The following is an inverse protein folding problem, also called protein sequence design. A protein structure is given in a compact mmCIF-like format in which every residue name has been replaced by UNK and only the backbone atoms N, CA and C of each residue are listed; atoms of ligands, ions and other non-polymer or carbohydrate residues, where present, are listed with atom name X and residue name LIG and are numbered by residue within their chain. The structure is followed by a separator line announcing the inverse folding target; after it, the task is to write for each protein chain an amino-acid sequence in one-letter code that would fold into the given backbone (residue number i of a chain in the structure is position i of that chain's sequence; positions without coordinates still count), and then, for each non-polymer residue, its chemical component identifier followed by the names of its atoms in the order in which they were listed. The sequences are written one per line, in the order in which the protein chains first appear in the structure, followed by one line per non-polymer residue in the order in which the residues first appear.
data_IF_258411103180
#
_entry.id   IF_258411103180
#
_cell.length_a   1.000
_cell.length_b   1.000
_cell.length_c   1.000
_cell.angle_alpha   90.00
_cell.angle_beta   90.00
_cell.angle_gamma   90.00
#
_symmetry.space_group_name_H-M   'P 1'
#
loop_
_entity.id
_entity.type
_entity.pdbx_description
1 polymer ?
#
# COMPACT_ATOMS: atom_id res chain seq x y z
N UNK A 1 -23.58 18.46 -7.27
CA UNK A 1 -22.20 18.45 -7.69
C UNK A 1 -22.32 16.59 -8.21
N UNK A 2 -21.29 15.97 -8.75
CA UNK A 2 -20.79 14.90 -9.32
C UNK A 2 -19.51 14.17 -7.52
N UNK A 3 -19.42 13.26 -7.09
CA UNK A 3 -18.59 12.87 -5.97
C UNK A 3 -17.27 12.43 -7.04
N UNK A 4 -16.32 13.07 -6.50
CA UNK A 4 -15.16 12.94 -7.01
C UNK A 4 -14.27 11.68 -6.01
N UNK A 5 -13.82 10.71 -6.53
CA UNK A 5 -12.48 9.53 -5.68
C UNK A 5 -11.03 10.34 -5.99
N UNK A 6 -10.44 10.15 -4.83
CA UNK A 6 -9.05 10.46 -4.88
C UNK A 6 -8.47 9.07 -4.34
N UNK A 7 -7.77 8.58 -5.23
CA UNK A 7 -6.77 7.94 -4.50
C UNK A 7 -5.09 7.98 -4.62
N UNK A 8 -4.77 7.56 -2.95
CA UNK A 8 -3.59 8.02 -2.64
C UNK A 8 -2.69 6.45 -2.55
N UNK A 9 -1.59 6.70 -3.54
CA UNK A 9 -0.01 6.22 -3.62
C UNK A 9 0.56 6.48 -2.98
N UNK A 10 0.91 5.22 -1.58
CA UNK A 10 1.27 5.89 -0.58
C UNK A 10 3.02 6.24 0.12
N UNK A 11 3.61 4.88 -1.08
CA UNK A 11 4.55 4.64 -0.91
C UNK A 11 5.62 4.09 -2.28
N UNK A 12 4.63 3.45 -3.10
CA UNK A 12 5.42 3.24 -4.60
C UNK A 12 6.81 2.06 -4.37
N UNK A 13 6.82 1.82 -5.25
CA UNK A 13 8.50 0.71 -5.49
C UNK A 13 9.46 1.60 -5.65
N UNK A 14 9.76 2.67 -6.35
CA UNK A 14 10.86 3.18 -6.53
C UNK A 14 11.48 4.36 -5.60
N UNK A 15 10.33 5.45 -4.91
CA UNK A 15 10.94 6.39 -4.04
C UNK A 15 11.80 5.98 -2.88
N UNK A 16 12.89 6.22 -2.31
CA UNK A 16 13.94 6.25 -0.97
C UNK A 16 13.41 7.12 -0.32
N UNK A 17 13.91 6.34 1.27
CA UNK A 17 13.87 7.51 2.44
C UNK A 17 15.03 8.67 2.20
N UNK A 18 15.75 8.49 1.46
CA UNK A 18 16.87 9.77 1.05
C UNK A 18 16.35 10.87 0.30
N UNK A 19 15.25 10.27 -0.25
CA UNK A 19 14.63 11.16 -1.32
C UNK A 19 13.55 12.02 -0.73
N UNK A 20 12.45 11.03 -0.14
CA UNK A 20 11.38 11.53 1.01
C UNK A 20 11.41 10.86 2.23
N UNK A 21 11.96 11.75 3.29
CA UNK A 21 12.19 11.44 4.52
C UNK A 21 10.89 11.05 5.48
N UNK A 22 9.96 11.15 4.65
CA UNK A 22 8.41 11.27 5.57
C UNK A 22 8.23 9.67 4.50
N UNK A 23 8.24 8.76 4.12
CA UNK A 23 8.23 7.60 2.99
C UNK A 23 7.55 6.77 4.15
N UNK A 24 6.56 6.33 4.13
CA UNK A 24 5.76 5.59 5.03
C UNK A 24 6.12 3.96 4.35
N UNK A 25 7.03 2.96 5.32
CA UNK A 25 7.36 1.81 4.40
C UNK A 25 7.07 0.68 5.73
N UNK A 26 7.20 1.06 6.76
CA UNK A 26 6.46 0.11 7.87
C UNK A 26 5.07 0.02 7.66
N UNK A 27 4.54 -1.43 8.03
CA UNK A 27 2.82 -1.66 8.62
C UNK A 27 2.53 -0.38 8.83
N UNK A 28 2.78 0.05 10.32
CA UNK A 28 2.28 0.55 10.94
C UNK A 28 2.13 2.25 10.61
N UNK A 29 3.68 2.67 9.97
CA UNK A 29 4.07 3.65 8.86
C UNK A 29 2.56 3.88 7.96
N UNK A 30 2.52 2.93 6.91
CA UNK A 30 1.22 2.51 5.89
C UNK A 30 -0.20 3.37 6.37
N UNK A 31 -0.23 2.62 8.07
CA UNK A 31 -1.66 2.82 8.35
C UNK A 31 -1.84 3.90 8.93
N UNK A 32 -1.08 4.59 9.52
CA UNK A 32 -0.83 5.97 9.89
C UNK A 32 -1.20 6.80 8.54
N UNK A 33 -0.10 6.44 7.51
CA UNK A 33 -0.60 7.56 6.38
C UNK A 33 -2.06 6.97 5.62
N UNK A 34 -2.34 6.40 5.59
CA UNK A 34 -3.72 6.38 5.06
C UNK A 34 -4.57 6.41 6.06
N UNK A 35 -4.52 6.66 7.36
CA UNK A 35 -6.18 7.02 7.94
C UNK A 35 -5.51 8.80 7.71
N UNK A 36 -4.67 9.27 7.71
CA UNK A 36 -4.02 11.10 7.74
C UNK A 36 -5.02 11.36 6.01
N UNK A 37 -4.31 10.48 4.94
CA UNK A 37 -5.12 10.60 3.41
C UNK A 37 -6.91 10.50 3.74
N UNK A 38 -7.13 9.43 4.36
CA UNK A 38 -9.00 9.42 4.57
C UNK A 38 -9.50 10.36 5.08
N UNK A 39 -9.05 10.96 5.75
CA UNK A 39 -9.41 11.81 6.49
C UNK A 39 -9.37 13.60 5.83
N UNK A 40 -8.30 13.78 4.88
CA UNK A 40 -7.95 14.17 4.28
C UNK A 40 -9.14 14.26 2.57
N UNK A 41 -9.90 13.03 2.55
CA UNK A 41 -10.43 12.69 1.42
C UNK A 41 -10.17 11.63 0.85
N UNK A 42 -9.04 11.02 0.72
CA UNK A 42 -9.29 9.95 -0.21
C UNK A 42 -10.18 8.78 0.27
N UNK A 43 -10.33 7.98 -0.99
CA UNK A 43 -11.09 7.16 -0.41
C UNK A 43 -10.64 5.72 -0.71
N UNK A 44 -9.32 5.66 -1.67
CA UNK A 44 -8.92 4.03 -1.79
C UNK A 44 -7.14 4.54 -1.78
N UNK A 45 -6.54 3.74 -1.42
CA UNK A 45 -5.33 3.67 -0.47
C UNK A 45 -4.79 2.29 -1.86
N UNK A 46 -3.83 2.98 -2.62
CA UNK A 46 -2.51 1.92 -3.75
C UNK A 46 -1.84 1.59 -2.58
N UNK A 47 -1.83 -0.20 -2.61
CA UNK A 47 -0.89 -0.16 -1.72
C UNK A 47 0.33 -0.80 -2.58
N UNK A 48 1.60 -0.62 -1.97
CA UNK A 48 2.74 -1.20 -2.24
C UNK A 48 3.28 -1.79 -0.72
N UNK A 49 4.35 -2.66 -0.89
CA UNK A 49 4.98 -3.12 0.31
C UNK A 49 6.83 -3.00 0.23
N UNK A 50 7.09 -2.82 1.32
CA UNK A 50 8.63 -2.79 1.49
C UNK A 50 9.01 -3.57 2.92
N UNK A 51 10.38 -4.00 2.89
CA UNK A 51 11.11 -4.51 3.64
C UNK A 51 11.58 -4.04 4.98
N UNK A 52 12.30 -4.26 5.83
CA UNK A 52 12.71 -3.35 6.43
C UNK A 52 13.78 -2.68 6.12
N UNK A 53 14.60 -2.97 5.25
CA UNK A 53 15.57 -1.69 4.71
C UNK A 53 14.98 -1.23 3.38
N UNK A 54 13.42 -0.69 3.46
CA UNK A 54 12.68 0.08 2.57
C UNK A 54 13.02 -0.65 1.55
N UNK A 55 13.51 -1.98 1.24
CA UNK A 55 13.65 -2.15 -0.53
C UNK A 55 12.00 -2.49 -0.79
N UNK A 56 11.62 -2.59 -1.62
CA UNK A 56 10.51 -3.42 -2.42
C UNK A 56 10.59 -4.99 -2.50
N UNK A 57 9.29 -5.09 -2.17
CA UNK A 57 9.32 -6.86 -1.56
C UNK A 57 7.69 -7.02 -2.07
N UNK A 58 7.32 -8.39 -2.88
CA UNK A 58 6.09 -9.16 -3.17
C UNK A 58 6.11 -9.97 -1.99
N UNK A 59 6.31 -10.35 -0.56
CA UNK A 59 6.02 -11.12 -0.23
C UNK A 59 4.86 -10.92 0.97
N UNK A 60 3.94 -12.30 0.86
CA UNK A 60 2.58 -11.68 0.51
C UNK A 60 2.30 -11.59 2.29
N UNK A 61 3.28 -12.18 3.18
CA UNK A 61 3.06 -11.35 4.53
C UNK A 61 3.35 -10.43 4.91
N UNK A 62 3.92 -9.76 4.22
CA UNK A 62 4.40 -8.03 4.09
C UNK A 62 3.23 -7.52 3.97
N UNK A 63 2.71 -7.71 2.79
CA UNK A 63 1.34 -7.46 2.30
C UNK A 63 0.08 -7.35 3.47
N UNK A 64 0.33 -8.77 3.99
CA UNK A 64 -1.29 -9.21 5.06
C UNK A 64 -0.62 -7.94 5.68
N UNK A 65 0.53 -7.93 6.49
CA UNK A 65 0.90 -7.67 7.68
C UNK A 65 0.33 -5.47 7.58
N UNK A 66 0.80 -4.77 6.33
CA UNK A 66 0.21 -3.91 5.80
C UNK A 66 -1.66 -3.77 5.72
N UNK A 67 -1.82 -4.93 5.54
CA UNK A 67 -3.58 -4.88 4.82
C UNK A 67 -4.30 -5.14 6.18
N UNK A 68 -3.67 -5.62 7.18
CA UNK A 68 -4.23 -6.00 8.68
C UNK A 68 -4.35 -4.68 9.30
N UNK A 69 -2.97 -3.82 9.58
CA UNK A 69 -3.05 -2.73 10.01
C UNK A 69 -3.94 -1.78 9.99
N UNK A 70 -3.65 -1.42 8.05
CA UNK A 70 -4.36 -0.35 7.76
C UNK A 70 -5.95 -0.72 7.75
N UNK A 71 -6.66 -1.82 7.13
CA UNK A 71 -7.59 -2.25 7.42
C UNK A 71 -7.80 -2.16 9.42
N UNK A 72 -7.64 -2.10 10.72
CA UNK A 72 -7.88 -1.88 11.80
C UNK A 72 -8.10 -0.65 11.89
N UNK A 73 -6.87 0.21 11.37
CA UNK A 73 -6.79 1.78 11.77
C UNK A 73 -8.06 2.48 10.95
N UNK A 74 -8.29 2.07 9.59
CA UNK A 74 -9.24 2.92 8.44
C UNK A 74 -10.10 1.54 7.86
N UNK A 75 -11.11 1.31 8.39
CA UNK A 75 -11.95 0.37 8.14
C UNK A 75 -12.66 0.59 6.50
N UNK A 76 -12.99 1.56 6.01
CA UNK A 76 -13.94 2.02 5.44
C UNK A 76 -13.53 2.78 4.43
N UNK A 77 -11.93 2.45 3.83
CA UNK A 77 -10.93 2.83 2.81
C UNK A 77 -10.74 1.85 2.09
N UNK A 78 -11.20 1.87 0.82
CA UNK A 78 -10.71 0.16 -0.46
C UNK A 78 -9.49 0.45 -0.63
N UNK A 79 -8.89 -0.90 -0.40
CA UNK A 79 -7.88 -1.44 -0.54
C UNK A 79 -7.16 -1.83 -2.01
N UNK A 80 -6.63 -1.24 -2.59
CA UNK A 80 -6.54 -1.40 -3.46
C UNK A 80 -4.77 -1.96 -3.89
N UNK A 81 -4.33 -3.39 -4.14
CA UNK A 81 -2.98 -3.63 -3.98
C UNK A 81 -2.58 -3.32 -5.55
N UNK A 82 -1.07 -3.64 -5.39
CA UNK A 82 -0.11 -3.26 -6.71
C UNK A 82 -0.22 -4.93 -7.31
N UNK A 83 -0.37 -5.13 -8.09
CA UNK A 83 0.55 -6.44 -9.32
C UNK A 83 1.66 -6.32 -10.66
N UNK A 84 1.63 -4.37 -9.80
CA UNK A 84 3.32 -4.36 -10.91
C UNK A 84 4.41 -4.51 -10.04
N UNK A 85 4.11 -4.26 -9.11
CA UNK A 85 5.27 -4.64 -8.05
C UNK A 85 6.90 -4.08 -8.02
N UNK A 86 7.83 -4.23 -7.96
CA UNK A 86 9.60 -3.66 -8.37
C UNK A 86 9.50 -4.28 -9.35
N UNK A 87 10.58 -3.57 -10.58
CA UNK A 87 11.02 -3.85 -11.24
C UNK A 87 12.17 -5.48 -11.23
N UNK A 88 11.97 -6.11 -12.10
CA UNK A 88 12.59 -7.32 -12.18
C UNK A 88 11.71 -8.28 -10.82
N UNK A 89 10.52 -8.16 -10.78
CA UNK A 89 9.99 -9.35 -9.59
C UNK A 89 9.74 -10.13 -11.18
N UNK A 90 9.22 -11.86 -10.06
CA UNK A 90 8.55 -12.27 -11.31
C UNK A 90 7.07 -12.54 -11.42
N UNK A 91 6.76 -12.98 -12.44
CA UNK A 91 5.12 -12.83 -12.72
C UNK A 91 4.36 -13.66 -11.48
N UNK A 92 4.68 -14.52 -11.19
CA UNK A 92 4.22 -15.57 -9.94
C UNK A 92 4.14 -14.95 -8.72
N UNK A 93 5.11 -13.88 -8.28
CA UNK A 93 5.61 -12.94 -7.10
C UNK A 93 4.17 -11.69 -7.39
N UNK A 94 4.43 -11.23 -8.00
CA UNK A 94 3.71 -9.93 -8.62
C UNK A 94 2.07 -10.44 -8.26
N UNK A 95 1.51 -11.86 -8.65
CA UNK A 95 -0.03 -12.29 -8.29
C UNK A 95 0.00 -12.70 -6.95
N UNK A 96 0.82 -13.17 -6.54
CA UNK A 96 0.56 -13.99 -4.74
C UNK A 96 -0.18 -13.15 -4.02
N UNK A 97 -0.14 -11.55 -3.94
CA UNK A 97 -0.49 -10.94 -3.12
C UNK A 97 -2.55 -10.64 -3.44
N UNK A 98 -2.74 -11.68 -4.37
CA UNK A 98 -4.43 -11.81 -4.73
C UNK A 98 -4.57 -12.58 -4.18
N UNK A 99 -3.96 -13.47 -3.70
CA UNK A 99 -4.62 -14.69 -2.35
C UNK A 99 -5.24 -14.09 -1.35
N UNK A 100 -4.83 -12.98 -1.18
CA UNK A 100 -5.38 -12.16 0.33
C UNK A 100 -6.79 -11.58 -0.06
N UNK A 101 -7.49 -11.49 -1.10
CA UNK A 101 -8.58 -11.36 -1.61
C UNK A 101 -8.48 -9.81 -1.21
N UNK A 102 -7.91 -8.86 -1.61
CA UNK A 102 -8.55 -7.21 -1.44
C UNK A 102 -9.47 -6.86 -1.90
N UNK A 103 -9.96 -5.41 -1.99
CA UNK A 103 -11.39 -4.85 -2.21
C UNK A 103 -10.85 -4.78 -4.06
N UNK A 104 -9.87 -4.37 -4.40
CA UNK A 104 -9.44 -4.66 -5.37
C UNK A 104 -7.66 -4.85 -5.98
N UNK A 105 -7.51 -4.95 -7.35
CA UNK A 105 -6.05 -5.75 -7.42
C UNK A 105 -5.56 -5.71 -8.87
#
# INVERSE_FOLDING_TARGET
MQPLILTAAITGAETMPKDQPNLPFTPEAQARAAVECYEAGARVIHLHVRDENAIATQDINRFKESIEAIRAACPDVIMQISTGGAVGASFDDRIAPLQLKPDMG
#
